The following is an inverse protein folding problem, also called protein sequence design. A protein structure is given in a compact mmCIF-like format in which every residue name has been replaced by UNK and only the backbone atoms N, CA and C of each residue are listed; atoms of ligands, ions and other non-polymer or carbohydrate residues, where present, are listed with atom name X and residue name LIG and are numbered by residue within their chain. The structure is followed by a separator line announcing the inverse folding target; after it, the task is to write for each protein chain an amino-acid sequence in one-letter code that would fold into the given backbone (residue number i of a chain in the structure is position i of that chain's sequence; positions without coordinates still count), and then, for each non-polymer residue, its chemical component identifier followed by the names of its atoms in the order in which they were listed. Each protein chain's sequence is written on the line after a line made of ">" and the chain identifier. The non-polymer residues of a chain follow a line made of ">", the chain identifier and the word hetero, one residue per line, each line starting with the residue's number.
data_IF_963382750110
#
_entry.id   IF_963382750110
#
_cell.length_a   1.000
_cell.length_b   1.000
_cell.length_c   1.000
_cell.angle_alpha   90.00
_cell.angle_beta   90.00
_cell.angle_gamma   90.00
#
_symmetry.space_group_name_H-M   'P 1'
#
loop_
_entity.id
_entity.type
_entity.pdbx_description
1 polymer ?
#
# COMPACT_ATOMS: atom_id res chain seq x y z
N UNK A 1 -25.02 26.65 -7.11
CA UNK A 1 -23.65 26.66 -6.55
C UNK A 1 -23.91 26.77 -5.03
N UNK A 2 -23.54 25.74 -4.64
CA UNK A 2 -23.26 26.12 -2.38
C UNK A 2 -21.62 26.28 -3.15
N UNK A 3 -21.41 27.93 -2.16
CA UNK A 3 -20.25 28.23 -1.67
C UNK A 3 -19.46 27.66 -0.81
N UNK A 4 -18.84 26.57 -1.50
CA UNK A 4 -17.50 25.66 -0.67
C UNK A 4 -16.91 26.20 0.71
N UNK A 5 -17.46 26.46 1.87
CA UNK A 5 -16.94 26.37 2.75
C UNK A 5 -15.37 25.38 2.90
N UNK A 6 -14.58 25.79 3.17
CA UNK A 6 -13.58 24.25 3.62
C UNK A 6 -14.27 24.15 5.07
N UNK A 7 -13.83 22.60 4.93
CA UNK A 7 -14.50 22.02 6.37
C UNK A 7 -13.44 22.21 7.28
N UNK A 8 -14.39 22.23 8.53
CA UNK A 8 -13.67 22.54 9.68
C UNK A 8 -12.59 21.26 10.38
N UNK A 9 -11.94 21.34 10.86
CA UNK A 9 -11.00 20.34 11.68
C UNK A 9 -12.05 19.08 12.23
N UNK A 10 -13.12 19.59 12.78
CA UNK A 10 -13.98 19.00 13.91
C UNK A 10 -15.12 18.15 12.87
N UNK A 11 -15.34 18.77 11.41
CA UNK A 11 -16.23 18.50 10.78
C UNK A 11 -15.03 17.18 9.61
N UNK A 12 -14.17 17.26 9.57
CA UNK A 12 -13.40 16.12 9.66
C UNK A 12 -13.47 14.72 9.92
N UNK A 13 -12.65 15.47 11.40
CA UNK A 13 -12.79 14.20 12.47
C UNK A 13 -14.20 13.59 12.42
N UNK A 14 -15.27 14.23 12.57
CA UNK A 14 -16.69 13.52 12.96
C UNK A 14 -17.15 12.47 11.29
N UNK A 15 -16.19 13.07 10.11
CA UNK A 15 -16.71 11.91 9.02
C UNK A 15 -15.66 10.78 9.00
N UNK A 16 -14.52 11.08 9.60
CA UNK A 16 -13.90 10.20 9.91
C UNK A 16 -14.06 9.09 11.03
N UNK A 17 -14.98 9.35 11.72
CA UNK A 17 -15.35 8.93 13.00
C UNK A 17 -16.78 7.85 12.35
N UNK A 18 -17.46 8.48 11.77
CA UNK A 18 -18.67 7.96 11.47
C UNK A 18 -17.97 6.96 9.96
N UNK A 19 -17.51 7.37 9.49
CA UNK A 19 -16.33 6.60 7.70
C UNK A 19 -15.87 5.06 8.74
N UNK A 20 -15.27 5.42 9.67
CA UNK A 20 -14.82 3.81 10.47
C UNK A 20 -15.65 3.04 11.29
N UNK A 21 -16.61 4.00 12.22
CA UNK A 21 -17.80 2.98 12.61
C UNK A 21 -18.77 2.49 11.78
N UNK A 22 -18.86 2.56 10.25
CA UNK A 22 -19.41 2.76 9.31
C UNK A 22 -18.97 0.90 8.42
N UNK A 23 -17.40 1.42 8.12
CA UNK A 23 -16.62 0.37 7.96
C UNK A 23 -16.77 -0.60 8.68
N UNK A 24 -16.26 -0.77 9.77
CA UNK A 24 -16.31 -1.91 11.05
C UNK A 24 -18.03 -2.60 11.10
N UNK A 25 -18.62 -2.12 11.00
CA UNK A 25 -19.80 -2.72 10.80
C UNK A 25 -20.13 -3.28 9.45
N UNK A 26 -19.78 -2.73 8.66
CA UNK A 26 -20.07 -3.35 7.40
C UNK A 26 -19.05 -4.53 6.46
N UNK A 27 -17.92 -4.41 7.42
CA UNK A 27 -16.90 -5.13 6.89
C UNK A 27 -16.72 -6.78 6.15
N UNK A 28 -17.49 -7.31 7.48
CA UNK A 28 -17.93 -8.30 7.63
C UNK A 28 -19.14 -8.90 6.75
N UNK A 29 -19.57 -8.25 6.08
CA UNK A 29 -20.64 -8.58 4.55
C UNK A 29 -20.30 -8.22 3.64
N UNK A 30 -19.09 -7.31 3.37
CA UNK A 30 -18.33 -7.38 2.22
C UNK A 30 -17.73 -9.07 1.95
N UNK A 31 -18.03 -9.50 0.45
CA UNK A 31 -17.31 -11.18 -0.21
C UNK A 31 -15.70 -9.91 -0.92
N UNK A 32 -15.44 -10.17 0.15
CA UNK A 32 -13.81 -10.06 -0.52
C UNK A 32 -13.07 -11.09 -0.33
N UNK A 33 -11.95 -11.53 -0.99
CA UNK A 33 -11.10 -12.61 -0.80
C UNK A 33 -9.31 -11.76 -1.05
N UNK A 34 -8.91 -12.39 -0.58
CA UNK A 34 -6.97 -11.96 -0.48
C UNK A 34 -6.73 -12.52 -2.02
N UNK A 35 -6.09 -11.83 -2.49
CA UNK A 35 -4.99 -12.50 -4.17
C UNK A 35 -4.54 -13.42 -3.57
N UNK A 36 -5.00 -14.39 -4.73
CA UNK A 36 -3.70 -15.48 -4.46
C UNK A 36 -2.28 -15.69 -4.50
N UNK A 37 -2.08 -16.39 -3.63
CA UNK A 37 -0.37 -16.21 -3.74
C UNK A 37 0.19 -15.56 -2.59
N UNK A 38 -0.80 -14.31 -2.45
CA UNK A 38 -0.10 -13.28 -1.34
C UNK A 38 0.11 -13.33 -0.08
N UNK A 39 -0.64 -14.40 0.87
CA UNK A 39 -0.18 -15.01 1.79
C UNK A 39 1.53 -15.60 1.89
N UNK A 40 2.03 -15.88 0.56
CA UNK A 40 2.78 -17.37 0.83
C UNK A 40 4.01 -16.11 0.40
N UNK A 41 3.52 -14.75 0.00
CA UNK A 41 4.79 -13.97 -0.24
C UNK A 41 5.17 -13.36 0.13
N UNK A 42 3.91 -12.71 0.94
CA UNK A 42 4.15 -12.12 2.64
C UNK A 42 5.17 -13.26 3.70
N UNK A 43 4.46 -14.37 3.72
CA UNK A 43 5.47 -15.63 4.67
C UNK A 43 6.91 -15.38 4.48
N UNK A 44 7.31 -15.44 2.98
CA UNK A 44 8.55 -15.62 2.59
C UNK A 44 9.07 -14.40 2.73
N UNK A 45 8.51 -13.25 2.64
CA UNK A 45 9.47 -11.91 2.48
C UNK A 45 9.43 -11.60 4.14
N UNK A 46 8.74 -11.68 5.03
CA UNK A 46 8.33 -11.44 6.02
C UNK A 46 9.40 -12.27 7.20
N UNK A 47 10.04 -13.28 6.53
CA UNK A 47 11.16 -14.64 6.97
C UNK A 47 12.57 -14.33 6.69
N UNK A 48 12.64 -12.97 5.48
CA UNK A 48 14.03 -12.26 5.24
C UNK A 48 14.60 -11.25 6.31
N UNK A 49 16.02 -11.65 6.84
CA UNK A 49 16.24 -10.66 7.76
C UNK A 49 16.58 -9.13 7.00
N UNK A 50 16.72 -9.18 5.69
CA UNK A 50 17.50 -8.12 5.11
C UNK A 50 15.66 -7.12 4.32
N UNK A 51 14.68 -8.13 4.53
CA UNK A 51 13.38 -7.47 4.08
C UNK A 51 12.60 -6.61 4.75
N UNK A 52 12.02 -5.69 4.75
CA UNK A 52 11.05 -4.84 5.52
C UNK A 52 9.65 -4.51 4.90
N UNK A 53 8.27 -5.07 5.70
CA UNK A 53 6.90 -4.78 4.91
C UNK A 53 6.65 -3.63 5.30
N UNK A 54 6.49 -2.85 4.89
CA UNK A 54 5.24 -1.74 5.07
C UNK A 54 4.09 -1.34 4.02
N UNK A 55 3.40 -0.66 4.51
CA UNK A 55 2.29 -0.14 4.12
C UNK A 55 2.25 1.69 3.53
N UNK A 56 1.54 1.15 2.00
CA UNK A 56 1.71 2.11 1.59
C UNK A 56 0.52 2.66 0.59
N UNK A 57 -0.20 3.44 1.69
CA UNK A 57 -2.03 3.59 0.84
C UNK A 57 -2.53 4.75 1.24
N UNK A 58 -3.39 5.01 0.31
CA UNK A 58 -4.29 6.21 0.44
C UNK A 58 -5.70 6.67 1.42
N UNK A 59 -5.55 4.55 2.17
CA UNK A 59 -6.61 4.61 3.39
C UNK A 59 -6.54 5.38 4.55
N UNK A 60 -6.92 6.20 5.19
CA UNK A 60 -6.38 6.24 6.32
C UNK A 60 -5.95 4.56 7.41
N UNK A 61 -5.39 5.29 8.19
CA UNK A 61 -4.30 4.55 9.41
C UNK A 61 -5.17 3.22 9.43
N UNK A 62 -6.36 3.88 10.46
CA UNK A 62 -7.46 3.25 11.33
C UNK A 62 -8.24 2.11 10.18
N UNK A 63 -8.35 3.01 8.80
CA UNK A 63 -9.03 2.08 7.98
C UNK A 63 -8.59 1.03 7.62
N UNK A 64 -6.91 1.47 7.37
CA UNK A 64 -5.96 0.35 6.34
C UNK A 64 -5.99 -0.87 7.81
N UNK A 65 -6.01 -0.32 8.96
CA UNK A 65 -5.93 -1.72 9.74
C UNK A 65 -7.27 -2.64 9.94
N UNK A 66 -8.53 -2.08 10.00
CA UNK A 66 -9.86 -3.06 9.78
C UNK A 66 -9.85 -3.32 8.80
N UNK A 67 -9.21 -2.98 7.77
CA UNK A 67 -9.57 -4.19 6.53
C UNK A 67 -8.75 -4.73 6.28
N UNK A 68 -7.32 -4.94 7.10
CA UNK A 68 -6.05 -5.75 6.90
C UNK A 68 -6.26 -7.12 7.89
N UNK A 69 -7.21 -6.22 9.33
CA UNK A 69 -7.29 -7.06 10.35
C UNK A 69 -8.41 -8.46 9.81
N UNK A 70 -9.09 -7.48 9.66
CA UNK A 70 -10.47 -8.52 8.65
C UNK A 70 -9.80 -9.44 7.51
N UNK A 71 -9.10 -9.69 7.02
CA UNK A 71 -8.26 -10.62 6.17
C UNK A 71 -7.05 -11.23 6.62
N UNK A 72 -6.84 -10.78 7.98
CA UNK A 72 -5.89 -11.74 8.74
C UNK A 72 -4.43 -11.00 8.22
N UNK A 73 -4.00 -9.93 7.58
CA UNK A 73 -2.84 -9.76 6.94
C UNK A 73 -1.95 -8.44 7.73
N UNK A 74 -2.71 -8.15 8.32
CA UNK A 74 -2.26 -6.64 9.29
C UNK A 74 -0.91 -6.90 9.95
N UNK A 75 -0.56 -8.09 10.93
CA UNK A 75 0.19 -8.39 11.56
C UNK A 75 1.92 -8.75 10.83
N UNK A 76 1.61 -8.51 9.15
CA UNK A 76 2.89 -8.30 8.36
C UNK A 76 3.29 -7.41 8.40
N UNK A 77 2.77 -6.26 8.48
CA UNK A 77 3.06 -5.07 8.51
C UNK A 77 4.07 -3.90 9.70
N UNK A 78 5.03 -3.44 10.22
CA UNK A 78 5.39 -3.12 11.19
C UNK A 78 4.63 -1.48 10.63
N UNK A 79 4.97 -0.72 10.02
CA UNK A 79 4.56 0.79 10.05
C UNK A 79 3.93 0.61 8.59
N UNK A 80 3.65 2.05 8.16
CA UNK A 80 2.95 2.71 6.82
C UNK A 80 2.99 3.80 6.77
N UNK A 81 2.68 4.55 5.77
CA UNK A 81 2.27 6.26 5.52
C UNK A 81 1.00 5.90 4.78
N UNK A 82 0.20 6.55 5.35
CA UNK A 82 -1.34 6.90 5.12
C UNK A 82 -1.91 7.88 4.72
N UNK A 83 -2.87 8.11 4.28
CA UNK A 83 -3.64 9.40 3.63
C UNK A 83 -3.86 10.29 4.91
N UNK A 84 -3.44 9.94 6.15
CA UNK A 84 -3.65 10.57 7.54
C UNK A 84 -1.86 11.48 7.43
N UNK A 85 -1.65 11.21 6.74
CA UNK A 85 0.30 11.44 6.87
C UNK A 85 0.23 12.95 5.63
N UNK A 86 -0.21 12.60 4.48
CA UNK A 86 -0.30 13.53 3.47
C UNK A 86 -1.29 13.44 2.37
N UNK A 87 -2.35 14.41 1.76
CA UNK A 87 -3.16 14.30 1.17
C UNK A 87 -2.60 13.61 -0.74
N UNK A 88 -1.61 14.20 -1.10
CA UNK A 88 -1.03 13.56 -1.85
C UNK A 88 -0.06 12.17 -1.90
N UNK A 89 -0.76 11.20 -2.61
CA UNK A 89 -0.27 9.41 -2.46
C UNK A 89 1.34 9.97 -3.25
N UNK A 90 2.03 10.94 -3.84
CA UNK A 90 3.42 10.99 -4.01
C UNK A 90 4.39 11.10 -2.85
N UNK A 91 3.58 12.04 -2.08
CA UNK A 91 4.40 12.12 -0.41
C UNK A 91 4.74 11.57 0.24
N UNK A 92 3.44 10.08 0.07
CA UNK A 92 3.27 9.25 1.07
C UNK A 92 4.75 8.13 1.12
N UNK A 93 5.82 7.95 -0.45
CA UNK A 93 6.82 6.87 -0.20
C UNK A 93 8.22 7.89 0.90
N UNK A 94 8.34 9.30 1.28
CA UNK A 94 8.96 9.75 1.60
C UNK A 94 9.15 9.13 3.05
N UNK A 95 7.62 9.77 3.17
CA UNK A 95 7.19 9.37 4.81
C UNK A 95 7.19 8.02 5.25
N UNK A 96 7.24 6.56 4.34
CA UNK A 96 7.22 5.58 4.58
C UNK A 96 8.87 5.32 4.70
N UNK A 97 10.10 5.68 3.91
CA UNK A 97 11.15 5.77 4.17
C UNK A 97 11.71 6.31 5.47
N UNK A 98 11.47 7.45 5.87
CA UNK A 98 11.88 7.89 7.10
C UNK A 98 11.12 7.24 8.27
N UNK A 99 9.97 6.36 8.14
CA UNK A 99 9.28 5.16 9.46
C UNK A 99 10.45 4.58 9.47
N UNK A 100 10.61 3.84 8.23
CA UNK A 100 11.73 2.42 8.10
C UNK A 100 13.06 3.16 8.93
N UNK A 101 13.94 4.00 8.72
CA UNK A 101 15.05 4.38 9.24
C UNK A 101 14.51 4.70 10.55
N UNK A 102 13.64 5.09 11.22
CA UNK A 102 13.07 5.14 13.01
C UNK A 102 12.85 4.19 13.42
N UNK A 103 12.21 2.74 12.70
CA UNK A 103 12.15 1.33 13.12
C UNK A 103 13.02 1.00 13.40
N UNK A 104 14.04 0.65 11.99
CA UNK A 104 14.73 -0.26 12.18
C UNK A 104 16.61 0.05 11.62
N UNK A 105 16.29 1.65 12.19
CA UNK A 105 17.89 2.39 12.30
C UNK A 105 18.61 2.04 10.99
N UNK A 106 18.37 2.18 10.03
CA UNK A 106 18.60 1.66 8.28
C UNK A 106 17.95 2.75 7.81
N UNK A 107 18.80 3.32 6.66
CA UNK A 107 18.28 4.26 5.29
C UNK A 107 18.20 3.13 4.43
N UNK A 108 17.41 3.10 4.00
CA UNK A 108 17.13 2.46 2.99
C UNK A 108 17.53 3.54 1.45
N UNK A 109 18.27 3.23 0.81
CA UNK A 109 17.98 4.15 -1.24
C UNK A 109 17.17 3.77 -1.42
N UNK A 110 16.79 4.86 -2.44
CA UNK A 110 15.14 4.49 -3.20
C UNK A 110 15.21 3.18 -3.88
N UNK A 111 16.63 2.91 -4.62
CA UNK A 111 16.96 1.68 -5.27
C UNK A 111 16.80 0.12 -4.82
N UNK A 112 16.54 0.52 -3.09
CA UNK A 112 16.34 -0.61 -2.50
C UNK A 112 14.52 -1.03 -2.16
N UNK A 113 14.06 0.03 -2.19
CA UNK A 113 12.46 0.57 -1.89
C UNK A 113 12.05 0.03 -3.52
N UNK A 114 11.08 -0.99 -3.03
CA UNK A 114 9.73 -1.33 -3.63
C UNK A 114 8.22 -1.26 -3.29
N UNK A 115 8.04 -0.62 -4.54
CA UNK A 115 6.31 -0.13 -4.50
C UNK A 115 5.40 -1.13 -5.14
N UNK A 116 4.76 -1.65 -4.53
CA UNK A 116 4.09 -2.58 -5.34
C UNK A 116 2.34 -2.41 -5.12
N UNK A 117 1.85 -2.28 -6.13
CA UNK A 117 0.75 -1.90 -6.37
C UNK A 117 -0.10 -2.31 -7.24
N UNK A 118 -1.45 -2.25 -8.12
CA UNK A 118 -2.57 -2.46 -8.58
C UNK A 118 -2.58 -1.21 -9.11
N UNK A 119 -2.61 -0.17 -9.55
CA UNK A 119 -2.72 1.67 -10.04
C UNK A 119 -2.08 2.48 -10.79
N UNK A 120 -2.19 2.78 -11.93
CA UNK A 120 -1.16 3.78 -12.34
C UNK A 120 -0.41 4.56 -11.24
N UNK A 121 -0.95 5.09 -9.86
CA UNK A 121 -0.90 5.87 -9.28
C UNK A 121 0.25 4.78 -8.18
N UNK A 122 0.06 3.88 -8.15
CA UNK A 122 1.22 2.89 -7.25
C UNK A 122 2.72 3.44 -7.77
N UNK A 123 2.63 3.00 -9.24
CA UNK A 123 3.66 3.41 -10.27
C UNK A 123 4.29 4.78 -9.92
N UNK A 124 3.44 5.69 -10.05
CA UNK A 124 3.80 7.26 -10.66
C UNK A 124 4.15 7.44 -8.93
N UNK A 125 3.47 6.79 -7.77
CA UNK A 125 4.24 7.21 -6.36
C UNK A 125 5.60 6.83 -6.18
N UNK A 126 6.05 5.74 -6.72
CA UNK A 126 6.82 4.85 -6.83
C UNK A 126 8.18 5.40 -7.07
N UNK A 127 8.45 6.36 -8.83
CA UNK A 127 8.79 7.10 -9.58
C UNK A 127 9.39 8.38 -9.02
N UNK A 128 7.53 9.03 -8.54
CA UNK A 128 8.33 10.17 -7.48
C UNK A 128 9.18 10.75 -6.60
N UNK A 129 9.80 9.32 -6.31
CA UNK A 129 10.97 9.50 -4.94
C UNK A 129 11.89 8.10 -5.66
N UNK A 130 11.92 7.99 -6.56
CA UNK A 130 13.19 6.78 -7.09
C UNK A 130 12.91 5.29 -6.80
N UNK A 131 12.09 5.13 -6.25
CA UNK A 131 11.86 3.86 -5.64
C UNK A 131 11.24 2.80 -7.06
N UNK A 132 12.29 1.50 -6.95
CA UNK A 132 11.45 0.06 -7.99
C UNK A 132 10.08 0.43 -7.85
N UNK A 133 9.55 0.27 -9.10
CA UNK A 133 7.96 0.38 -8.94
C UNK A 133 7.34 -1.65 -9.75
N UNK A 134 6.79 -1.82 -8.67
CA UNK A 134 6.39 -3.58 -9.49
C UNK A 134 4.60 -3.60 -9.42
N UNK A 135 4.21 -3.42 -10.46
CA UNK A 135 2.90 -3.52 -10.50
C UNK A 135 2.30 -4.95 -10.99
N UNK A 136 0.76 -5.30 -10.83
CA UNK A 136 -0.10 -6.18 -10.35
C UNK A 136 -1.12 -6.02 -10.90
N UNK A 137 -1.33 -7.09 -12.42
CA UNK A 137 -2.94 -6.60 -12.81
C UNK A 137 -3.88 -7.68 -11.97
N UNK A 138 -4.03 -7.21 -11.20
CA UNK A 138 -5.38 -7.88 -9.87
C UNK A 138 -6.02 -7.22 -10.05
N UNK A 139 -6.54 -5.84 -10.21
CA UNK A 139 -7.17 -4.83 -9.84
C UNK A 139 -8.01 -4.47 -10.81
N UNK A 140 -8.61 -2.89 -11.41
CA UNK A 140 -9.36 -2.39 -12.48
C UNK A 140 -8.53 -1.94 -13.43
N UNK A 141 -7.73 -2.35 -13.65
CA UNK A 141 -6.57 -2.08 -14.93
C UNK A 141 -6.01 -3.27 -15.14
N UNK A 142 -6.02 -2.79 -16.76
CA UNK A 142 -5.27 -4.34 -17.23
C UNK A 142 -3.52 -3.54 -17.19
N UNK A 143 -3.54 -5.33 -17.80
CA UNK A 143 -2.25 -5.46 -17.43
C UNK A 143 -1.77 -4.17 -18.93
N UNK A 144 -2.10 -4.13 -19.84
CA UNK A 144 -1.90 -3.20 -20.81
C UNK A 144 -1.57 -1.84 -20.61
N UNK A 145 -2.34 -1.37 -19.47
CA UNK A 145 -2.91 -0.07 -19.49
C UNK A 145 -1.34 0.11 -18.23
N UNK A 146 -1.33 -1.00 -17.12
CA UNK A 146 -0.26 -0.60 -16.01
C UNK A 146 0.90 -0.74 -16.74
N UNK A 147 1.29 -1.40 -17.81
CA UNK A 147 2.72 -1.57 -18.75
C UNK A 147 2.92 -0.19 -19.42
N UNK A 148 1.90 0.44 -19.95
CA UNK A 148 1.76 2.00 -20.49
C UNK A 148 2.32 2.89 -19.51
N UNK A 149 2.50 2.88 -18.30
CA UNK A 149 2.83 3.31 -17.40
C UNK A 149 4.33 3.38 -16.96
N UNK A 150 4.61 2.13 -17.70
CA UNK A 150 6.29 1.58 -17.37
C UNK A 150 6.99 1.17 -16.35
N UNK A 151 6.24 0.19 -15.54
CA UNK A 151 6.88 -0.24 -14.04
C UNK A 151 7.91 -0.95 -14.66
N UNK A 152 8.92 -1.02 -13.65
CA UNK A 152 9.75 -1.92 -13.26
C UNK A 152 9.76 -3.16 -13.76
N UNK A 153 8.95 -3.91 -12.61
CA UNK A 153 8.65 -5.26 -12.87
C UNK A 153 6.99 -4.98 -12.85
N UNK A 154 6.29 -6.07 -13.80
CA UNK A 154 4.70 -6.27 -13.96
C UNK A 154 4.19 -7.65 -14.34
N UNK A 155 3.66 -8.48 -13.29
CA UNK A 155 3.09 -9.32 -13.04
C UNK A 155 1.51 -9.46 -13.32
N UNK A 156 1.04 -10.89 -13.39
CA UNK A 156 -0.37 -11.02 -13.74
C UNK A 156 -1.16 -10.81 -12.38
N UNK A 157 -0.72 -11.46 -11.81
CA UNK A 157 -0.86 -11.82 -10.10
C UNK A 157 0.50 -12.22 -9.26
N UNK A 158 -0.05 -12.87 -8.08
CA UNK A 158 0.84 -13.20 -6.85
C UNK A 158 0.85 -14.91 -6.78
N UNK A 159 0.75 -15.55 -8.00
CA UNK A 159 0.44 -16.88 -8.23
C UNK A 159 1.53 -17.59 -8.10
N UNK A 160 2.89 -17.31 -8.57
CA UNK A 160 3.87 -17.33 -8.72
C UNK A 160 4.57 -16.30 -7.74
N UNK A 161 5.10 -16.88 -5.85
CA UNK A 161 5.89 -16.03 -4.99
C UNK A 161 7.07 -15.96 -5.36
N UNK A 162 7.32 -17.13 -5.75
CA UNK A 162 8.69 -17.30 -6.10
C UNK A 162 9.64 -16.33 -7.22
N UNK A 163 9.30 -16.32 -8.48
CA UNK A 163 9.43 -15.21 -9.38
C UNK A 163 9.08 -13.46 -8.95
N UNK A 164 8.18 -13.52 -7.79
CA UNK A 164 8.00 -12.00 -7.63
C UNK A 164 9.19 -11.70 -6.55
N UNK A 165 9.70 -12.45 -5.68
CA UNK A 165 10.49 -12.59 -4.87
C UNK A 165 11.93 -12.25 -5.13
N UNK A 166 12.05 -13.31 -6.09
CA UNK A 166 13.49 -13.08 -7.27
C UNK A 166 13.57 -11.88 -7.80
N UNK A 167 12.64 -11.18 -8.11
CA UNK A 167 12.58 -10.12 -8.95
C UNK A 167 12.87 -8.64 -7.76
N UNK A 168 12.16 -8.89 -6.58
CA UNK A 168 12.23 -7.65 -5.42
C UNK A 168 13.17 -7.78 -3.88
N UNK A 169 13.97 -9.36 -4.30
CA UNK A 169 14.86 -9.57 -2.99
C UNK A 169 15.94 -10.81 -3.56
N UNK A 170 16.57 -10.17 -4.63
CA UNK A 170 17.50 -11.14 -5.37
C UNK A 170 18.30 -11.59 -4.49
#
# INVERSE_FOLDING_TARGET
>A
MAAGKEPTEEAIMALHDTYLGILADRIHRHQGSLLPGIILLLDQLKERPDCVLALLTGNLAAGAEVKLTHYGVWHYFDFGAYADDHHERNQLGPVAAARAFEEHGEEFTPDRIYVIGDTPRDIECGKAFGAVTVAVATGKYSRGELASHRPDFLFDDFSDPDAVVAAIAP
#
